data_IF_448780057959
#
_entry.id   IF_448780057959
#
_cell.length_a   1.000
_cell.length_b   1.000
_cell.length_c   1.000
_cell.angle_alpha   90.00
_cell.angle_beta   90.00
_cell.angle_gamma   90.00
#
_symmetry.space_group_name_H-M   'P 1'
#
loop_
_entity.id
_entity.type
_entity.pdbx_description
1 polymer ?
#
# COMPACT_ATOMS: atom_id res chain seq x y z
N UNK A 1 9.52 -9.18 22.85
CA UNK A 1 8.69 -9.57 22.94
C UNK A 1 7.63 -10.10 22.29
N UNK A 2 6.67 -10.80 21.77
CA UNK A 2 5.70 -11.20 21.17
C UNK A 2 4.63 -10.88 21.49
N UNK A 3 3.61 -10.42 21.28
CA UNK A 3 2.28 -9.76 21.97
C UNK A 3 1.07 -10.28 21.06
N UNK A 4 0.91 -11.13 22.19
CA UNK A 4 -0.64 -11.85 21.63
C UNK A 4 -1.91 -11.23 21.10
N UNK A 5 -2.21 -11.39 19.90
CA UNK A 5 -3.52 -10.32 19.37
C UNK A 5 -4.62 -11.13 19.95
N UNK A 6 -5.16 -10.74 20.79
CA UNK A 6 -6.63 -11.09 21.49
C UNK A 6 -7.75 -10.37 20.85
N UNK A 7 -9.34 -10.68 21.01
CA UNK A 7 -10.12 -9.85 20.60
C UNK A 7 -10.13 -8.54 21.38
N UNK A 8 -9.78 -8.78 23.00
CA UNK A 8 -9.88 -7.40 24.06
C UNK A 8 -8.44 -6.64 23.60
N UNK A 9 -7.38 -7.22 23.00
CA UNK A 9 -6.26 -6.34 22.91
C UNK A 9 -6.82 -5.52 21.18
N UNK A 10 -7.44 -5.99 20.28
CA UNK A 10 -8.27 -5.48 19.09
C UNK A 10 -9.01 -4.32 19.72
N UNK A 11 -10.13 -4.90 20.61
CA UNK A 11 -10.81 -3.65 20.58
C UNK A 11 -10.22 -2.11 21.22
N UNK A 12 -9.07 -2.59 22.42
CA UNK A 12 -8.49 -1.48 23.15
C UNK A 12 -7.51 -0.47 22.14
N UNK A 13 -7.46 -1.05 21.02
CA UNK A 13 -6.97 -0.23 19.65
C UNK A 13 -8.07 0.68 19.16
N UNK A 14 -8.90 -0.21 18.66
CA UNK A 14 -9.95 0.63 17.93
C UNK A 14 -10.24 1.61 18.64
N UNK A 15 -10.02 3.28 18.25
CA UNK A 15 -10.88 4.42 19.05
C UNK A 15 -12.66 4.21 18.80
N UNK A 16 -13.32 4.16 19.71
CA UNK A 16 -14.34 4.95 19.78
C UNK A 16 -14.61 6.24 18.82
N UNK A 17 -15.92 5.70 17.78
CA UNK A 17 -17.11 6.66 16.95
C UNK A 17 -17.81 7.79 17.60
N UNK A 18 -17.63 8.59 17.48
CA UNK A 18 -18.33 9.79 18.46
C UNK A 18 -19.16 10.28 16.70
N UNK A 19 -20.77 10.34 17.52
CA UNK A 19 -21.50 10.61 16.21
C UNK A 19 -21.78 11.63 15.48
N UNK A 20 -20.93 12.45 15.74
CA UNK A 20 -20.32 14.28 14.77
C UNK A 20 -19.26 13.60 14.05
N UNK A 21 -18.84 12.08 14.00
CA UNK A 21 -17.70 12.03 12.78
C UNK A 21 -17.78 11.71 11.66
N UNK A 22 -17.49 12.22 10.89
CA UNK A 22 -16.90 11.72 9.70
C UNK A 22 -16.12 11.02 8.75
N UNK A 23 -15.89 10.77 7.47
CA UNK A 23 -15.13 10.37 7.07
C UNK A 23 -13.46 10.78 7.15
N UNK A 24 -13.68 12.08 7.19
CA UNK A 24 -12.16 12.52 7.29
C UNK A 24 -11.45 12.82 8.43
N UNK A 25 -12.48 11.95 9.54
CA UNK A 25 -12.08 12.10 11.20
C UNK A 25 -11.08 10.85 11.27
N UNK A 26 -11.13 9.43 10.72
CA UNK A 26 -10.88 8.46 10.48
C UNK A 26 -9.66 8.21 9.95
N UNK A 27 -8.86 9.31 8.95
CA UNK A 27 -7.92 9.31 7.78
C UNK A 27 -8.23 8.98 6.47
N UNK A 28 -7.19 9.00 5.90
CA UNK A 28 -6.88 8.43 4.34
C UNK A 28 -5.67 7.63 4.04
N UNK A 29 -5.76 6.65 3.25
CA UNK A 29 -4.96 5.48 2.49
C UNK A 29 -4.78 5.75 1.55
N UNK A 30 -3.56 6.00 1.22
CA UNK A 30 -3.19 5.46 -1.02
C UNK A 30 -2.48 4.42 -0.02
N UNK A 31 -3.43 3.10 -1.31
CA UNK A 31 -3.02 2.16 -1.20
C UNK A 31 -2.07 1.79 -2.99
N UNK A 32 -0.94 2.02 -2.83
CA UNK A 32 -0.36 1.71 -4.20
C UNK A 32 -0.18 0.22 -3.89
N UNK A 33 -0.41 -0.48 -5.19
CA UNK A 33 -0.68 -1.78 -4.76
C UNK A 33 -1.27 -2.66 -6.56
N UNK A 34 -0.98 -3.91 -6.31
CA UNK A 34 -1.08 -4.88 -7.46
C UNK A 34 -0.54 -4.69 -8.75
N UNK A 35 -1.08 -5.30 -9.55
CA UNK A 35 -0.42 -5.29 -10.80
C UNK A 35 -0.91 -6.09 -12.31
N UNK A 36 -0.96 -6.20 -13.24
CA UNK A 36 -1.09 -6.95 -14.20
C UNK A 36 -1.48 -8.54 -13.45
N UNK A 37 -0.73 -9.30 -12.73
CA UNK A 37 -0.58 -10.07 -12.57
C UNK A 37 -0.81 -10.47 -10.81
N UNK A 38 -0.91 -9.79 -10.54
CA UNK A 38 -1.54 -9.50 -8.33
C UNK A 38 -2.45 -8.79 -8.50
N UNK A 39 -3.45 -9.09 -9.11
CA UNK A 39 -4.82 -8.36 -9.03
C UNK A 39 -5.11 -8.16 -7.74
N UNK A 40 -5.33 -9.40 -7.07
CA UNK A 40 -6.11 -9.99 -6.04
C UNK A 40 -5.24 -9.53 -4.59
N UNK A 41 -4.15 -9.17 -4.58
CA UNK A 41 -3.50 -8.79 -3.55
C UNK A 41 -3.42 -7.20 -3.58
N UNK A 42 -3.88 -6.29 -4.37
CA UNK A 42 -4.70 -5.07 -4.27
C UNK A 42 -5.98 -4.83 -3.58
N UNK A 43 -7.00 -5.74 -3.93
CA UNK A 43 -7.89 -5.78 -3.65
C UNK A 43 -8.11 -6.28 -2.49
N UNK A 44 -7.66 -7.36 -2.06
CA UNK A 44 -7.37 -7.97 -0.38
C UNK A 44 -6.84 -6.84 0.42
N UNK A 45 -5.43 -5.91 -0.03
CA UNK A 45 -5.27 -4.78 0.72
C UNK A 45 -6.39 -3.49 0.85
N UNK A 46 -7.01 -3.00 0.23
CA UNK A 46 -8.00 -2.31 0.18
C UNK A 46 -9.16 -2.76 0.67
N UNK A 47 -9.76 -3.69 0.74
CA UNK A 47 -10.44 -4.10 1.98
C UNK A 47 -10.14 -4.16 3.07
N UNK A 48 -9.07 -4.97 3.30
CA UNK A 48 -8.79 -4.67 4.82
C UNK A 48 -8.74 -3.32 5.10
N UNK A 49 -8.35 -2.36 4.12
CA UNK A 49 -7.83 -0.61 4.80
C UNK A 49 -9.55 -0.34 5.05
N UNK A 50 -10.56 -0.61 4.23
CA UNK A 50 -12.03 -0.18 4.45
C UNK A 50 -12.69 -0.99 5.88
N UNK A 51 -12.28 -1.76 5.89
CA UNK A 51 -12.60 -2.91 7.21
C UNK A 51 -12.14 -2.55 8.31
N UNK A 52 -10.85 -2.48 8.58
CA UNK A 52 -10.10 -1.72 9.79
C UNK A 52 -10.67 -0.38 10.16
N UNK A 53 -11.60 0.71 9.45
CA UNK A 53 -12.50 1.26 9.52
C UNK A 53 -11.51 2.90 8.52
N UNK A 54 -10.62 2.71 7.98
CA UNK A 54 -10.18 4.15 7.59
C UNK A 54 -11.64 5.03 6.63
N UNK A 55 -11.21 6.01 6.53
CA UNK A 55 -12.56 7.19 6.38
C UNK A 55 -12.60 7.05 5.15
N UNK A 56 -11.27 7.08 4.23
CA UNK A 56 -10.79 7.24 2.71
C UNK A 56 -10.07 6.42 2.43
N UNK A 57 -10.17 5.73 1.24
CA UNK A 57 -9.27 4.77 0.86
C UNK A 57 -9.35 4.42 -0.49
N UNK A 58 -8.06 5.17 -0.90
CA UNK A 58 -7.74 5.46 -2.30
C UNK A 58 -6.72 4.08 -2.94
N UNK A 59 -6.96 3.27 -3.57
CA UNK A 59 -6.46 2.08 -4.70
C UNK A 59 -5.93 2.93 -5.89
N UNK A 60 -4.44 3.02 -5.19
CA UNK A 60 -3.54 3.21 -6.82
C UNK A 60 -2.91 1.98 -7.58
N UNK A 61 -3.79 1.80 -8.87
CA UNK A 61 -3.66 0.73 -9.78
C UNK A 61 -2.56 0.65 -11.02
N UNK A 62 -2.65 -0.09 -11.65
CA UNK A 62 -2.83 -0.18 -13.24
C UNK A 62 -4.54 -1.06 -13.55
N UNK A 63 -5.15 -0.33 -15.35
CA UNK A 63 -6.51 -0.37 -15.14
C UNK A 63 -6.61 -1.72 -14.99
N UNK A 64 -6.21 -3.09 -15.11
CA UNK A 64 -6.80 -4.36 -14.87
C UNK A 64 -7.34 -4.89 -13.71
N UNK A 65 -6.60 -3.74 -12.63
CA UNK A 65 -6.89 -3.92 -10.98
C UNK A 65 -7.79 -3.07 -10.13
N UNK A 66 -8.40 -1.49 -11.03
CA UNK A 66 -9.10 -0.43 -11.26
C UNK A 66 -10.35 -1.10 -11.55
N UNK A 67 -10.36 -2.11 -13.26
CA UNK A 67 -11.64 -2.01 -12.86
C UNK A 67 -12.06 -3.24 -12.37
N UNK A 68 -10.94 -4.24 -11.56
CA UNK A 68 -11.70 -5.70 -10.93
C UNK A 68 -12.61 -4.77 -9.51
N UNK A 69 -11.34 -3.81 -9.01
CA UNK A 69 -12.06 -2.99 -7.93
C UNK A 69 -12.91 -2.42 -8.11
N UNK A 70 -13.62 -1.61 -8.91
CA UNK A 70 -15.22 -1.08 -9.10
C UNK A 70 -16.67 -1.80 -9.13
N UNK A 71 -16.35 -3.27 -9.22
CA UNK A 71 -17.34 -4.47 -8.59
C UNK A 71 -17.12 -4.95 -7.33
N UNK A 72 -16.10 -4.95 -6.66
CA UNK A 72 -16.15 -5.12 -5.73
C UNK A 72 -16.13 -4.90 -4.42
N UNK A 73 -15.39 -3.04 -4.88
CA UNK A 73 -15.23 -2.66 -3.26
C UNK A 73 -15.81 -1.00 -3.75
N UNK A 74 -17.16 -0.79 -4.28
CA UNK A 74 -17.88 0.51 -4.82
C UNK A 74 -17.19 1.68 -4.03
N UNK A 75 -17.02 1.72 -2.44
CA UNK A 75 -16.76 2.22 -1.68
C UNK A 75 -15.11 3.04 -1.89
N UNK A 76 -14.50 1.96 -2.44
CA UNK A 76 -12.97 2.82 -2.91
C UNK A 76 -13.23 3.73 -3.59
N UNK A 77 -12.18 4.65 -3.49
CA UNK A 77 -11.61 5.78 -4.50
C UNK A 77 -10.58 5.09 -5.64
N UNK A 78 -10.23 5.27 -6.80
CA UNK A 78 -9.91 4.47 -7.77
C UNK A 78 -8.65 5.73 -8.36
N UNK A 79 -7.45 5.58 -8.33
CA UNK A 79 -6.11 6.54 -8.90
C UNK A 79 -5.60 5.64 -9.92
N UNK A 80 -6.35 5.14 -11.55
CA UNK A 80 -5.35 4.77 -12.39
C UNK A 80 -4.24 5.17 -12.41
N UNK A 81 -3.71 4.32 -12.46
CA UNK A 81 -2.02 4.42 -12.40
C UNK A 81 -1.40 4.23 -14.40
N UNK A 82 -0.92 4.85 -15.07
CA UNK A 82 -0.14 4.06 -16.37
C UNK A 82 0.49 2.65 -16.08
N UNK A 83 0.37 1.87 -16.78
CA UNK A 83 1.19 0.57 -16.56
C UNK A 83 2.49 0.71 -17.04
N UNK A 84 3.26 0.40 -16.41
CA UNK A 84 4.71 -0.32 -17.05
C UNK A 84 4.95 -1.42 -18.05
N UNK A 85 6.16 -1.07 -18.45
CA UNK A 85 6.35 -2.48 -19.47
C UNK A 85 6.43 -3.59 -19.32
N UNK A 86 6.55 -3.74 -18.08
CA UNK A 86 6.47 -5.20 -17.15
C UNK A 86 5.31 -5.34 -16.32
N UNK A 87 3.84 -4.77 -16.84
CA UNK A 87 2.94 -4.92 -16.23
C UNK A 87 2.68 -4.53 -15.01
N UNK A 88 3.13 -3.60 -14.35
CA UNK A 88 3.13 -2.79 -12.84
C UNK A 88 2.99 -1.70 -13.18
N UNK A 89 2.35 -1.02 -12.00
CA UNK A 89 2.68 0.77 -11.57
C UNK A 89 3.09 1.17 -12.60
N UNK A 90 3.95 2.34 -13.23
CA UNK A 90 4.96 2.81 -14.04
C UNK A 90 5.49 3.93 -12.99
N UNK A 91 6.93 4.08 -12.91
CA UNK A 91 7.70 5.33 -11.74
C UNK A 91 6.83 6.43 -12.25
N UNK A 92 6.55 6.56 -13.66
CA UNK A 92 6.30 8.04 -14.13
C UNK A 92 4.81 8.05 -13.49
N UNK A 93 3.90 7.71 -13.00
CA UNK A 93 3.07 7.83 -11.63
C UNK A 93 3.29 8.60 -10.69
N UNK A 94 4.64 8.38 -9.84
CA UNK A 94 4.77 9.33 -8.65
C UNK A 94 4.44 10.40 -8.47
N UNK A 95 4.35 11.35 -9.50
CA UNK A 95 4.05 12.49 -9.17
C UNK A 95 2.63 12.92 -9.48
N UNK A 96 1.53 11.86 -9.88
CA UNK A 96 0.17 11.89 -9.72
C UNK A 96 0.10 10.81 -8.18
N UNK A 97 0.45 10.25 -7.50
CA UNK A 97 0.66 9.86 -6.75
C UNK A 97 0.53 10.62 -5.30
N UNK A 98 1.86 11.38 -5.66
CA UNK A 98 2.21 12.41 -4.58
C UNK A 98 1.47 13.59 -3.99
N UNK A 99 0.38 13.75 -5.16
CA UNK A 99 -0.56 14.86 -5.27
C UNK A 99 -1.98 13.87 -4.39
N UNK A 100 -2.25 12.78 -4.52
CA UNK A 100 -3.01 12.21 -3.35
C UNK A 100 -2.67 12.50 -1.56
N UNK A 101 -3.96 13.29 -1.47
CA UNK A 101 -3.70 13.62 -0.27
C UNK A 101 -4.22 12.80 0.91
N UNK A 102 -3.23 11.76 1.77
CA UNK A 102 -3.44 10.59 2.02
C UNK A 102 -2.57 10.84 3.85
N UNK A 103 -3.08 10.64 4.77
CA UNK A 103 -2.15 10.24 6.19
C UNK A 103 -1.43 8.99 5.95
N UNK A 104 -2.01 8.41 5.68
CA UNK A 104 -1.21 6.60 5.23
C UNK A 104 -1.19 6.50 4.23
N UNK A 105 0.29 6.02 3.88
CA UNK A 105 0.52 5.02 2.28
C UNK A 105 0.45 3.32 2.94
N UNK A 106 0.09 2.65 1.94
CA UNK A 106 0.06 1.07 2.12
C UNK A 106 0.74 1.12 0.63
N UNK A 107 2.21 0.40 0.96
CA UNK A 107 2.73 0.06 -0.58
C UNK A 107 3.23 -0.89 -0.14
N UNK A 108 2.97 -1.64 -1.73
CA UNK A 108 4.30 -3.10 -2.10
C UNK A 108 3.05 -4.62 -2.10
N UNK A 109 2.49 -4.55 -1.42
CA UNK A 109 1.13 -5.70 -1.90
C UNK A 109 0.68 -6.05 -3.45
N UNK A 110 1.40 -7.25 -4.05
CA UNK A 110 1.38 -7.44 -5.52
C UNK A 110 2.39 -6.05 -6.49
N UNK A 111 2.91 -5.67 -5.91
CA UNK A 111 3.59 -4.44 -6.89
C UNK A 111 4.03 -5.38 -7.73
N UNK A 112 5.12 -7.03 -7.60
CA UNK A 112 5.91 -7.78 -8.51
C UNK A 112 7.37 -7.71 -8.16
N UNK A 113 8.19 -8.22 -8.16
CA UNK A 113 9.42 -8.72 -8.08
C UNK A 113 10.42 -9.49 -8.77
N UNK A 114 11.63 -10.13 -8.08
CA UNK A 114 12.38 -10.89 -9.19
C UNK A 114 11.68 -12.02 -9.14
N UNK A 115 10.73 -12.63 -8.48
CA UNK A 115 9.45 -14.11 -8.91
C UNK A 115 9.04 -13.61 -10.57
N UNK A 116 9.17 -12.59 -11.29
CA UNK A 116 8.56 -12.29 -12.18
C UNK A 116 10.08 -11.91 -13.39
N UNK A 117 10.76 -11.24 -12.97
CA UNK A 117 11.98 -10.78 -13.72
C UNK A 117 12.54 -9.68 -13.03
N UNK A 118 13.98 -9.64 -13.03
CA UNK A 118 14.43 -8.66 -13.03
C UNK A 118 14.14 -7.14 -13.10
N UNK A 119 13.62 -6.85 -14.45
CA UNK A 119 13.24 -5.74 -14.98
C UNK A 119 11.59 -5.80 -14.42
N UNK A 120 10.90 -6.03 -13.94
CA UNK A 120 10.36 -6.05 -13.04
C UNK A 120 10.33 -5.06 -11.29
N UNK A 121 11.35 -6.36 -10.89
CA UNK A 121 11.87 -5.78 -9.60
C UNK A 121 12.42 -4.37 -9.92
N UNK A 122 13.24 -4.23 -10.89
CA UNK A 122 13.63 -2.75 -10.98
C UNK A 122 12.49 -1.93 -11.16
N UNK A 123 11.85 -2.49 -12.18
CA UNK A 123 10.61 -1.07 -12.19
C UNK A 123 10.14 -0.72 -10.85
N UNK A 124 9.36 -1.88 -10.04
CA UNK A 124 8.63 -1.78 -8.50
C UNK A 124 9.70 -0.84 -7.83
N UNK A 125 10.80 -1.68 -7.86
CA UNK A 125 11.96 -0.74 -6.64
C UNK A 125 11.64 0.58 -7.28
N UNK A 126 12.04 0.84 -8.39
CA UNK A 126 12.15 2.54 -8.79
C UNK A 126 10.95 2.93 -8.11
N UNK A 127 9.51 2.97 -8.70
CA UNK A 127 8.61 3.72 -8.07
C UNK A 127 8.65 3.60 -6.43
N UNK A 128 9.18 2.31 -5.30
CA UNK A 128 9.21 2.94 -3.78
C UNK A 128 10.46 3.93 -3.74
N UNK A 129 11.60 3.43 -4.42
CA UNK A 129 12.33 4.53 -4.09
C UNK A 129 12.27 6.07 -4.51
N UNK A 130 11.71 6.28 -5.43
CA UNK A 130 11.13 7.61 -5.65
C UNK A 130 9.62 8.02 -5.21
N UNK A 131 8.61 7.15 -4.47
CA UNK A 131 7.46 7.80 -4.00
C UNK A 131 7.54 7.81 -2.54
N UNK A 132 8.27 6.50 -1.58
CA UNK A 132 8.56 7.02 -0.09
C UNK A 132 8.94 7.93 0.35
N UNK A 133 10.29 8.25 0.55
CA UNK A 133 11.16 9.50 0.85
C UNK A 133 10.49 10.52 0.73
N UNK A 134 9.33 10.95 -0.21
CA UNK A 134 8.76 11.68 -0.14
C UNK A 134 7.26 12.11 0.55
N UNK A 135 6.97 11.34 0.99
CA UNK A 135 5.83 10.84 1.64
C UNK A 135 6.09 11.88 2.85
N UNK A 136 5.09 12.61 3.17
CA UNK A 136 4.88 13.35 4.46
C UNK A 136 4.30 12.48 5.63
N UNK A 137 2.99 11.13 5.29
CA UNK A 137 2.38 10.38 6.01
C UNK A 137 3.02 9.10 7.01
N UNK A 138 2.40 8.82 7.39
CA UNK A 138 2.71 7.02 8.13
C UNK A 138 2.71 6.36 6.90
N UNK A 139 3.74 5.17 6.73
CA UNK A 139 3.83 3.88 5.78
C UNK A 139 3.83 2.74 5.93
N UNK A 140 2.98 2.07 5.69
CA UNK A 140 2.80 0.47 5.47
C UNK A 140 3.20 -0.30 4.78
N UNK A 141 4.35 -1.05 4.76
CA UNK A 141 5.15 -1.33 3.64
C UNK A 141 5.00 -3.05 3.93
N UNK A 142 4.77 -3.78 2.85
CA UNK A 142 4.32 -5.45 2.75
C UNK A 142 5.11 -5.54 1.40
N UNK A 143 5.52 -6.93 1.36
CA UNK A 143 5.81 -7.48 0.14
C UNK A 143 7.39 -7.38 -0.33
N UNK A 144 6.86 -6.64 -2.05
CA UNK A 144 8.19 -6.03 -2.24
C UNK A 144 8.25 -4.62 -2.43
N UNK A 145 7.48 -4.21 -1.22
CA UNK A 145 7.54 -2.64 -0.83
C UNK A 145 8.84 -2.63 0.24
N UNK A 146 8.75 -4.11 1.13
CA UNK A 146 9.74 -4.22 2.25
C UNK A 146 11.08 -4.60 1.52
N UNK A 147 11.07 -4.92 0.33
CA UNK A 147 12.43 -5.35 -0.38
C UNK A 147 12.90 -4.37 -1.17
N UNK A 148 12.15 -3.43 -1.55
CA UNK A 148 12.43 -2.43 -2.12
C UNK A 148 13.36 -1.27 -1.13
N UNK A 149 12.49 -1.11 0.44
CA UNK A 149 12.86 -0.42 1.44
C UNK A 149 14.20 -0.98 2.17
N UNK A 150 14.21 -2.28 1.89
CA UNK A 150 15.38 -2.55 2.50
C UNK A 150 17.13 -1.96 1.88
N UNK A 151 17.04 -1.98 0.61
CA UNK A 151 17.49 -1.74 -0.39
C UNK A 151 18.12 -0.39 -0.51
N UNK A 152 17.28 0.39 -0.41
CA UNK A 152 17.20 2.14 0.38
C UNK A 152 17.84 2.60 1.54
N UNK A 153 17.46 1.41 2.83
CA UNK A 153 18.17 1.14 3.58
C UNK A 153 19.67 0.91 3.92
N UNK A 154 19.73 0.00 2.69
CA UNK A 154 21.52 -0.14 2.13
C UNK A 154 22.42 0.69 1.73
N UNK A 155 21.44 1.48 0.95
CA UNK A 155 21.69 2.75 0.21
C UNK A 155 22.26 3.67 1.12
N UNK A 156 22.32 3.84 2.71
CA UNK A 156 21.99 4.99 3.31
C UNK A 156 21.06 5.95 3.48
N UNK A 157 19.64 5.94 2.47
CA UNK A 157 18.85 6.55 2.46
C UNK A 157 17.96 6.32 3.50
N UNK A 158 17.30 7.06 4.63
CA UNK A 158 17.00 6.87 5.85
C UNK A 158 15.62 7.42 5.34
N UNK A 159 14.27 7.02 5.63
CA UNK A 159 13.08 7.07 5.68
C UNK A 159 12.37 6.97 6.55
N UNK A 160 11.69 7.67 7.40
CA UNK A 160 10.37 6.85 8.90
C UNK A 160 9.24 5.91 8.40
N UNK A 161 9.82 4.54 8.85
CA UNK A 161 8.43 3.64 9.01
C UNK A 161 8.41 4.06 10.35
N UNK A 162 6.72 3.62 10.28
CA UNK A 162 6.03 3.17 11.57
C UNK A 162 5.28 1.91 11.46
N UNK A 163 5.80 1.07 10.34
CA UNK A 163 5.51 -0.18 10.59
C UNK A 163 6.00 -0.96 9.40
N UNK A 164 6.02 -2.26 9.91
CA UNK A 164 6.60 -3.27 8.73
C UNK A 164 5.84 -4.40 9.19
N UNK A 165 5.12 -5.23 8.32
CA UNK A 165 4.40 -6.65 8.44
C UNK A 165 4.89 -7.27 8.82
N UNK A 166 5.28 -8.15 9.44
CA UNK A 166 6.35 -9.38 9.36
C UNK A 166 5.22 -10.37 8.44
N UNK A 167 5.50 -10.88 7.51
CA UNK A 167 5.45 -12.12 6.79
C UNK A 167 5.40 -13.17 7.38
N UNK A 168 4.29 -14.26 7.94
CA UNK A 168 5.25 -15.68 7.98
C UNK A 168 5.81 -16.29 7.20
N UNK A 169 6.18 -15.77 5.91
CA UNK A 169 6.72 -16.88 5.27
C UNK A 169 8.43 -16.28 5.13
N UNK A 170 8.89 -15.05 5.94
CA UNK A 170 9.79 -14.15 6.04
C UNK A 170 11.05 -15.03 7.77
N UNK A 171 10.07 -16.29 8.32
CA UNK A 171 10.49 -16.85 9.43
C UNK A 171 10.97 -17.96 8.91
N UNK A 172 11.18 -18.34 7.81
CA UNK A 172 11.95 -19.24 7.54
C UNK A 172 13.18 -19.68 7.04
#
# INVERSE_FOLDING_TARGET
MAVEITEEFVWQKIPPRARDSHKGTFGSVLAVAGSAFYRGAALLAAEGELRTGAGIVTLASVEPVVGAAVTRLPECCLCPCKEGAQGGIAPENVPLLRRQKATVLLLGPGLGGTAQSAARATESRTLVQQLLPGFAGAAVLDADGLNAAAQLLAEGKPFCLLYTSPSPRDTR
#
